data_IF_326892027277
#
_entry.id   IF_326892027277
#
_cell.length_a   1.000
_cell.length_b   1.000
_cell.length_c   1.000
_cell.angle_alpha   90.00
_cell.angle_beta   90.00
_cell.angle_gamma   90.00
#
_symmetry.space_group_name_H-M   'P 1'
#
loop_
_entity.id
_entity.type
_entity.pdbx_description
1 polymer ?
#
# COMPACT_ATOMS: atom_id res chain seq x y z
N UNK A 1 -13.65 10.40 -21.89
CA UNK A 1 -12.52 9.99 -20.97
C UNK A 1 -11.57 9.32 -21.32
N UNK A 2 -9.98 10.14 -20.90
CA UNK A 2 -9.00 9.87 -22.08
C UNK A 2 -8.43 8.65 -22.06
N UNK A 3 -7.82 7.61 -22.78
CA UNK A 3 -7.50 6.42 -23.00
C UNK A 3 -6.80 6.02 -21.75
N UNK A 4 -5.61 6.93 -21.24
CA UNK A 4 -5.13 6.67 -19.71
C UNK A 4 -6.04 6.04 -18.81
N UNK A 5 -7.10 7.16 -18.65
CA UNK A 5 -7.87 6.89 -17.23
C UNK A 5 -8.94 5.82 -17.43
N UNK A 6 -9.30 4.95 -18.71
CA UNK A 6 -9.73 3.94 -19.12
C UNK A 6 -9.09 3.23 -18.70
N UNK A 7 -7.70 3.05 -18.66
CA UNK A 7 -6.79 1.64 -18.75
C UNK A 7 -6.50 1.73 -17.10
N UNK A 8 -6.29 2.60 -16.41
CA UNK A 8 -6.21 3.06 -15.29
C UNK A 8 -8.04 2.57 -14.37
N UNK A 9 -8.82 2.53 -14.76
CA UNK A 9 -10.07 2.38 -14.15
C UNK A 9 -9.93 0.89 -14.19
N UNK A 10 -9.50 0.07 -15.59
CA UNK A 10 -9.97 -1.43 -15.83
C UNK A 10 -8.86 -1.82 -14.66
N UNK A 11 -8.05 -1.48 -14.96
CA UNK A 11 -6.36 -1.99 -13.28
C UNK A 11 -7.29 -2.09 -12.17
N UNK A 12 -7.71 -0.60 -11.79
CA UNK A 12 -8.62 -0.70 -10.23
C UNK A 12 -9.58 -1.43 -10.22
N UNK A 13 -10.19 -2.08 -10.85
CA UNK A 13 -11.62 -2.65 -11.09
C UNK A 13 -10.86 -4.08 -11.01
N UNK A 14 -10.26 -4.43 -12.04
CA UNK A 14 -9.53 -5.71 -11.80
C UNK A 14 -9.06 -6.38 -10.85
N UNK A 15 -8.04 -5.21 -9.38
CA UNK A 15 -7.68 -5.23 -8.72
C UNK A 15 -8.44 -5.77 -7.26
N UNK A 16 -9.62 -4.85 -7.92
CA UNK A 16 -10.80 -5.15 -6.70
C UNK A 16 -11.64 -6.02 -7.15
N UNK A 17 -11.80 -6.42 -8.07
CA UNK A 17 -12.50 -8.00 -8.72
C UNK A 17 -11.98 -9.07 -7.90
N UNK A 18 -10.71 -9.44 -8.27
CA UNK A 18 -9.29 -10.14 -8.02
C UNK A 18 -9.50 -10.02 -5.70
N UNK A 19 -8.99 -9.08 -5.36
CA UNK A 19 -9.45 -8.70 -3.88
C UNK A 19 -10.76 -9.07 -2.92
N UNK A 20 -12.30 -9.27 -3.85
CA UNK A 20 -13.61 -9.46 -3.74
C UNK A 20 -13.41 -11.04 -3.88
N UNK A 21 -12.97 -12.09 -4.45
CA UNK A 21 -12.70 -12.99 -5.35
C UNK A 21 -12.38 -13.99 -3.79
N UNK A 22 -10.91 -13.27 -3.72
CA UNK A 22 -9.84 -14.21 -2.95
C UNK A 22 -10.76 -14.03 -1.54
N UNK A 23 -11.73 -12.40 -0.98
CA UNK A 23 -11.92 -12.71 0.31
C UNK A 23 -13.31 -13.63 0.22
N UNK A 24 -13.79 -14.02 -0.71
CA UNK A 24 -15.37 -14.85 -0.93
C UNK A 24 -14.47 -16.34 -0.71
N UNK A 25 -13.38 -16.69 -1.38
CA UNK A 25 -12.86 -17.95 -1.18
C UNK A 25 -12.51 -18.44 -0.25
N UNK A 26 -11.19 -17.13 0.36
CA UNK A 26 -10.96 -17.71 2.22
C UNK A 26 -11.71 -18.02 3.09
N UNK A 27 -13.39 -17.62 2.65
CA UNK A 27 -14.44 -17.61 3.76
C UNK A 27 -14.88 -18.98 3.74
N UNK A 28 -15.25 -19.60 2.24
CA UNK A 28 -15.64 -20.51 1.29
C UNK A 28 -14.37 -21.58 2.17
N UNK A 29 -13.43 -21.89 1.86
CA UNK A 29 -11.64 -23.19 2.18
C UNK A 29 -12.44 -23.02 3.88
N UNK A 30 -12.58 -21.48 4.55
CA UNK A 30 -12.49 -21.14 6.21
C UNK A 30 -13.66 -22.68 6.61
N UNK A 31 -15.02 -22.09 5.40
CA UNK A 31 -15.73 -23.26 6.48
C UNK A 31 -16.20 -24.98 6.09
N UNK A 32 -15.24 -25.11 4.68
CA UNK A 32 -14.69 -26.48 4.53
C UNK A 32 -14.14 -26.73 5.48
N UNK A 33 -12.57 -26.33 6.17
CA UNK A 33 -11.71 -27.14 7.09
C UNK A 33 -12.75 -27.18 8.46
N UNK A 34 -13.58 -25.83 9.27
CA UNK A 34 -13.91 -26.32 10.09
C UNK A 34 -14.82 -27.60 10.17
N UNK A 35 -15.68 -28.10 8.92
CA UNK A 35 -16.33 -29.14 9.28
C UNK A 35 -15.65 -30.32 9.02
N UNK A 36 -14.14 -30.46 7.93
CA UNK A 36 -13.09 -31.52 8.13
C UNK A 36 -12.86 -31.68 9.82
N UNK A 37 -12.21 -30.46 10.53
CA UNK A 37 -11.58 -30.60 11.81
C UNK A 37 -12.61 -31.22 12.45
N UNK A 38 -13.85 -31.38 12.29
CA UNK A 38 -15.19 -32.41 12.89
C UNK A 38 -14.44 -33.66 12.94
N UNK A 39 -13.98 -33.95 11.87
CA UNK A 39 -14.26 -35.32 11.66
C UNK A 39 -12.80 -36.25 11.58
N UNK A 40 -11.69 -35.30 11.97
CA UNK A 40 -10.80 -36.27 11.79
C UNK A 40 -9.21 -36.60 12.74
N UNK A 41 -10.12 -36.66 13.98
CA UNK A 41 -8.74 -36.76 15.03
C UNK A 41 -8.13 -37.88 15.03
N UNK A 42 -7.61 -38.69 14.22
CA UNK A 42 -6.90 -39.84 14.01
C UNK A 42 -5.85 -40.20 13.15
N UNK A 43 -5.26 -39.17 12.86
CA UNK A 43 -3.76 -38.80 11.90
C UNK A 43 -2.31 -38.68 12.50
N UNK A 44 -1.54 -38.90 13.92
CA UNK A 44 -0.98 -37.89 14.13
C UNK A 44 0.38 -38.07 13.47
N UNK A 45 0.71 -39.04 12.61
CA UNK A 45 2.13 -38.96 11.92
C UNK A 45 2.19 -38.26 10.75
N UNK A 46 1.04 -37.93 10.02
CA UNK A 46 1.32 -37.63 8.80
C UNK A 46 1.39 -35.96 8.80
N UNK A 47 0.96 -35.14 10.12
CA UNK A 47 1.02 -34.10 10.39
C UNK A 47 2.24 -33.33 10.41
N UNK A 48 3.00 -34.13 10.90
CA UNK A 48 4.66 -33.40 11.15
C UNK A 48 5.21 -32.64 10.47
N UNK A 49 4.66 -33.66 9.14
CA UNK A 49 6.33 -32.76 8.07
C UNK A 49 4.92 -31.84 7.23
N UNK A 50 4.09 -32.27 6.94
CA UNK A 50 2.41 -30.91 6.52
C UNK A 50 3.17 -29.88 7.48
N UNK A 51 3.16 -30.00 8.78
CA UNK A 51 3.44 -28.47 9.79
C UNK A 51 4.40 -28.38 9.31
N UNK A 52 5.68 -28.39 9.19
CA UNK A 52 7.19 -28.02 8.87
C UNK A 52 7.10 -27.23 7.50
N UNK A 53 6.55 -27.60 6.89
CA UNK A 53 6.39 -27.16 5.17
C UNK A 53 5.34 -26.04 5.38
N UNK A 54 3.76 -26.65 5.96
CA UNK A 54 3.07 -25.33 6.20
C UNK A 54 3.54 -23.92 6.70
N UNK A 55 4.26 -24.21 7.99
CA UNK A 55 5.17 -23.48 8.87
C UNK A 55 6.10 -22.22 7.80
N UNK A 56 7.10 -23.19 6.95
CA UNK A 56 8.00 -22.73 6.17
C UNK A 56 6.95 -21.13 5.21
N UNK A 57 6.44 -21.89 4.28
CA UNK A 57 5.11 -21.62 3.64
C UNK A 57 4.68 -20.46 4.47
N UNK A 58 3.87 -20.16 5.52
CA UNK A 58 3.50 -18.88 6.32
C UNK A 58 4.57 -17.83 6.17
N UNK A 59 5.95 -18.31 6.72
CA UNK A 59 6.83 -17.64 7.49
C UNK A 59 7.34 -16.77 5.90
N UNK A 60 7.31 -17.55 4.49
CA UNK A 60 7.99 -17.17 3.13
C UNK A 60 6.63 -15.96 2.99
N UNK A 61 5.44 -16.64 3.19
CA UNK A 61 4.23 -15.41 2.52
C UNK A 61 4.34 -14.47 3.45
N UNK A 62 4.13 -14.07 4.94
CA UNK A 62 4.72 -13.34 5.69
C UNK A 62 5.43 -12.39 5.07
N UNK A 63 6.79 -12.97 4.89
CA UNK A 63 8.15 -11.44 4.48
C UNK A 63 7.64 -11.22 3.16
N UNK A 64 7.04 -12.04 2.45
CA UNK A 64 6.71 -11.32 0.68
C UNK A 64 5.86 -10.09 1.10
N UNK A 65 4.74 -10.58 1.95
CA UNK A 65 3.61 -9.67 2.28
C UNK A 65 4.44 -8.13 2.33
N UNK A 66 5.03 -8.23 3.72
CA UNK A 66 5.97 -6.90 4.37
C UNK A 66 6.91 -6.03 3.06
N UNK A 67 7.36 -7.11 2.55
CA UNK A 67 8.13 -6.49 1.23
C UNK A 67 7.48 -5.94 0.31
N UNK A 68 6.51 -6.75 -0.14
CA UNK A 68 5.47 -5.88 -1.13
C UNK A 68 4.92 -4.48 -0.58
N UNK A 69 4.68 -4.31 0.68
CA UNK A 69 4.23 -3.43 1.17
C UNK A 69 4.56 -2.20 1.36
N UNK A 70 6.02 -2.69 2.22
CA UNK A 70 7.56 -1.84 2.27
C UNK A 70 7.88 -1.11 0.64
N UNK A 71 7.73 -1.43 -0.50
CA UNK A 71 7.96 -1.37 -1.80
C UNK A 71 6.71 -0.72 -2.33
N UNK A 72 5.61 -0.97 -2.41
CA UNK A 72 4.76 -0.65 -2.72
C UNK A 72 3.37 0.98 -2.14
N UNK A 73 3.41 0.27 -0.80
CA UNK A 73 2.47 1.49 -0.29
C UNK A 73 3.54 2.85 0.48
N UNK A 74 4.99 1.57 1.00
CA UNK A 74 5.71 2.49 1.90
C UNK A 74 6.78 2.69 0.89
N UNK A 75 7.33 2.75 -0.12
CA UNK A 75 8.22 3.48 -1.13
C UNK A 75 7.56 4.14 -2.43
N UNK A 76 7.26 3.49 -3.21
CA UNK A 76 6.43 3.96 -4.33
C UNK A 76 5.66 5.29 -4.08
N UNK A 77 4.17 4.53 -3.15
CA UNK A 77 3.45 5.87 -2.98
C UNK A 77 3.95 7.33 -2.40
N UNK A 78 4.67 7.19 -1.23
CA UNK A 78 5.74 8.76 -1.59
C UNK A 78 6.54 9.16 -2.23
N UNK A 79 7.13 8.33 -2.92
CA UNK A 79 7.55 8.85 -3.91
C UNK A 79 7.06 10.00 -5.01
N UNK A 80 5.46 8.97 -5.12
CA UNK A 80 4.73 9.58 -6.38
C UNK A 80 4.48 11.14 -5.94
N UNK A 81 4.29 10.86 -3.83
CA UNK A 81 3.73 12.54 -4.04
C UNK A 81 4.73 13.23 -3.52
N UNK A 82 6.05 12.84 -3.52
CA UNK A 82 7.13 13.51 -3.59
C UNK A 82 7.62 14.63 -4.92
N UNK A 83 7.90 13.73 -6.03
CA UNK A 83 7.54 14.11 -7.64
C UNK A 83 6.33 15.52 -7.49
N UNK A 84 4.92 14.64 -7.45
CA UNK A 84 4.45 15.91 -7.70
C UNK A 84 4.55 17.23 -6.76
N UNK A 85 5.02 17.10 -5.45
CA UNK A 85 5.21 18.39 -4.84
C UNK A 85 6.16 19.12 -4.93
N UNK A 86 7.69 18.56 -5.89
CA UNK A 86 8.36 18.94 -6.10
C UNK A 86 8.37 19.66 -7.37
N UNK A 87 7.91 18.67 -8.29
CA UNK A 87 7.49 19.65 -10.07
C UNK A 87 6.88 19.93 -10.61
N UNK A 88 5.46 20.08 -9.71
CA UNK A 88 4.00 20.85 -9.86
C UNK A 88 4.63 22.45 -10.02
N UNK A 89 5.44 22.96 -9.40
CA UNK A 89 5.59 24.43 -9.13
C UNK A 89 7.17 25.05 -9.98
N UNK A 90 7.27 25.92 -10.35
CA UNK A 90 8.18 26.84 -10.48
C UNK A 90 9.09 27.22 -9.41
N UNK A 91 10.41 26.75 -9.59
CA UNK A 91 11.13 26.35 -11.06
C UNK A 91 11.48 24.96 -11.44
N UNK A 92 11.12 24.19 -10.51
CA UNK A 92 11.47 22.42 -11.25
C UNK A 92 10.58 22.18 -12.10
N UNK A 93 10.03 22.98 -13.06
CA UNK A 93 8.60 22.47 -14.03
C UNK A 93 9.17 21.28 -14.80
N UNK A 94 8.44 19.98 -14.34
CA UNK A 94 8.62 19.18 -15.74
C UNK A 94 7.27 18.92 -16.21
N UNK A 95 6.80 18.64 -17.38
CA UNK A 95 5.52 18.77 -18.04
C UNK A 95 5.29 17.61 -17.84
N UNK A 96 5.87 16.83 -17.35
CA UNK A 96 5.77 14.81 -17.47
C UNK A 96 5.94 14.78 -15.95
N UNK A 97 5.42 15.74 -14.73
CA UNK A 97 5.66 14.93 -13.26
C UNK A 97 4.33 14.67 -12.98
N UNK A 98 3.15 14.93 -13.41
CA UNK A 98 1.51 14.34 -13.62
C UNK A 98 1.42 12.78 -14.23
N UNK A 99 2.44 12.53 -15.20
CA UNK A 99 2.38 10.97 -15.69
C UNK A 99 3.61 10.40 -14.68
N UNK A 100 4.55 11.25 -13.75
CA UNK A 100 5.34 10.32 -13.00
C UNK A 100 4.38 10.04 -11.96
N UNK A 101 3.48 11.12 -11.35
CA UNK A 101 3.34 10.91 -10.26
C UNK A 101 1.87 9.53 -10.46
N UNK A 102 1.41 9.38 -11.54
CA UNK A 102 0.12 8.46 -11.61
C UNK A 102 0.49 7.17 -12.09
N UNK A 103 2.06 7.08 -12.38
CA UNK A 103 2.32 5.87 -12.82
C UNK A 103 3.17 5.42 -11.09
N UNK A 104 3.88 6.44 -10.12
CA UNK A 104 3.94 5.80 -9.46
C UNK A 104 3.07 4.92 -8.08
N UNK A 105 2.18 6.01 -8.32
CA UNK A 105 0.16 5.73 -7.22
C UNK A 105 0.00 4.15 -7.97
N UNK A 106 -0.11 4.16 -9.47
CA UNK A 106 -0.49 3.20 -9.67
C UNK A 106 0.21 1.69 -9.23
N UNK A 107 1.78 1.66 -9.63
CA UNK A 107 2.43 0.61 -9.56
C UNK A 107 2.30 0.41 -7.77
N UNK A 108 2.39 1.55 -6.69
CA UNK A 108 2.33 1.54 -5.31
C UNK A 108 0.82 0.59 -5.31
N UNK A 109 -0.40 0.94 -5.46
CA UNK A 109 -1.32 0.85 -5.19
C UNK A 109 -1.30 -0.85 -5.49
N UNK A 110 -1.02 -1.36 -6.74
CA UNK A 110 -1.66 -2.57 -7.55
C UNK A 110 -0.14 -3.50 -5.93
N UNK A 111 0.80 -3.25 -6.18
CA UNK A 111 1.86 -3.91 -5.42
C UNK A 111 1.49 -4.54 -3.96
N UNK A 112 1.08 -3.04 -3.64
CA UNK A 112 0.55 -2.58 -1.78
C UNK A 112 -1.23 -3.54 -2.12
N UNK A 113 -1.54 -3.47 -3.00
CA UNK A 113 -3.24 -3.91 -2.80
C UNK A 113 -2.69 -5.92 -2.83
N UNK A 114 -1.61 -6.27 -3.48
CA UNK A 114 -0.88 -7.61 -3.36
C UNK A 114 -0.52 -7.93 -2.20
N UNK A 115 -0.30 -7.37 -1.68
CA UNK A 115 0.92 -7.36 -0.67
C UNK A 115 -0.30 -7.44 0.45
N UNK A 116 -1.23 -6.50 0.80
CA UNK A 116 -2.47 -6.20 1.63
C UNK A 116 -3.34 -7.78 1.60
N UNK A 117 -3.39 -8.09 0.46
CA UNK A 117 -4.59 -9.98 0.42
C UNK A 117 -3.49 -10.93 0.60
N UNK A 118 -2.27 -10.80 0.27
CA UNK A 118 -1.54 -11.94 1.03
C UNK A 118 -1.65 -12.10 2.57
N UNK A 119 -1.58 -10.41 3.48
CA UNK A 119 -1.60 -10.21 4.77
C UNK A 119 -3.24 -10.54 4.98
N UNK A 120 -4.39 -10.91 4.62
CA UNK A 120 -5.48 -10.88 4.73
C UNK A 120 -5.21 -12.50 5.12
N UNK A 121 -4.58 -13.01 4.25
CA UNK A 121 -5.04 -14.81 3.76
C UNK A 121 -4.38 -15.30 5.34
N UNK A 122 -3.10 -14.37 5.42
CA UNK A 122 -2.18 -14.88 6.92
C UNK A 122 -2.97 -14.37 7.91
N UNK A 123 -3.20 -13.88 8.55
CA UNK A 123 -3.73 -12.89 9.38
C UNK A 123 -5.82 -13.40 9.81
N UNK A 124 -5.84 -14.50 9.18
CA UNK A 124 -7.22 -15.30 9.39
C UNK A 124 -6.55 -16.53 9.85
N UNK A 125 -5.59 -16.52 10.94
CA UNK A 125 -4.79 -18.04 11.42
C UNK A 125 -4.34 -17.55 12.55
N UNK A 126 -4.76 -16.23 13.50
CA UNK A 126 -3.90 -16.04 14.42
C UNK A 126 -4.80 -15.27 15.10
N UNK A 127 -4.74 -15.26 16.98
CA UNK A 127 -5.78 -14.63 17.72
C UNK A 127 -5.12 -13.08 18.33
N UNK A 128 -3.67 -12.60 17.71
CA UNK A 128 -3.04 -11.63 18.78
C UNK A 128 -3.87 -10.03 18.64
N UNK A 129 -4.02 -10.08 19.54
CA UNK A 129 -4.37 -8.58 20.06
C UNK A 129 -4.13 -7.28 19.04
N UNK A 130 -2.57 -7.24 19.06
CA UNK A 130 -1.65 -6.30 18.13
C UNK A 130 -2.01 -6.14 16.73
N UNK A 131 -2.29 -7.69 16.38
CA UNK A 131 -2.44 -8.34 15.02
C UNK A 131 -4.01 -7.49 14.37
N UNK A 132 -5.02 -7.22 15.14
CA UNK A 132 -6.21 -7.14 14.86
C UNK A 132 -5.96 -5.03 14.56
N UNK A 133 -5.12 -4.78 15.19
CA UNK A 133 -4.78 -2.91 14.99
C UNK A 133 -4.24 -2.62 13.67
N UNK A 134 -3.37 -4.15 12.87
CA UNK A 134 -3.05 -3.75 11.78
C UNK A 134 -3.29 -3.84 10.70
N UNK A 135 -4.03 -5.00 11.59
CA UNK A 135 -5.33 -5.43 10.29
C UNK A 135 -6.62 -4.56 9.84
N UNK A 136 -6.87 -3.89 10.91
CA UNK A 136 -7.97 -2.74 10.80
C UNK A 136 -7.39 -1.59 9.73
N UNK A 137 -6.05 -1.21 10.13
CA UNK A 137 -5.41 -0.62 9.64
C UNK A 137 -5.05 -0.26 8.35
N UNK A 138 -4.93 -1.66 7.77
CA UNK A 138 -4.80 -2.25 6.62
C UNK A 138 -6.00 -1.88 5.65
N UNK A 139 -7.05 -2.24 6.24
CA UNK A 139 -8.76 -2.32 5.35
C UNK A 139 -8.52 -0.69 5.15
N UNK A 140 -8.43 0.02 6.78
CA UNK A 140 -8.81 1.46 5.83
C UNK A 140 -7.86 2.22 5.04
N UNK A 141 -6.17 1.23 5.22
CA UNK A 141 -5.18 2.11 4.18
C UNK A 141 -5.85 1.61 2.46
N UNK A 142 -6.08 0.38 2.09
CA UNK A 142 -6.68 -0.36 1.35
C UNK A 142 -7.73 0.52 0.59
N UNK A 143 -9.08 0.67 1.55
CA UNK A 143 -9.98 1.64 1.03
C UNK A 143 -10.10 2.94 0.87
N UNK A 144 -9.23 3.43 1.48
CA UNK A 144 -8.81 5.01 1.61
C UNK A 144 -7.87 5.00 -0.06
N UNK A 145 -6.79 3.75 -0.15
CA UNK A 145 -5.89 4.49 -1.48
C UNK A 145 -7.44 4.42 -2.29
N UNK A 146 -7.66 3.11 -2.48
CA UNK A 146 -8.20 2.45 -3.50
C UNK A 146 -9.59 4.07 -4.23
N UNK A 147 -10.36 4.98 -2.68
CA UNK A 147 -10.55 6.06 -3.03
C UNK A 147 -9.89 6.76 -3.39
N UNK A 148 -9.14 7.10 -3.21
CA UNK A 148 -7.62 7.96 -4.15
C UNK A 148 -7.21 7.72 -5.41
N UNK A 149 -7.08 6.38 -5.56
CA UNK A 149 -7.24 5.85 -7.53
C UNK A 149 -8.74 6.51 -7.83
N UNK A 150 -9.90 6.28 -7.29
CA UNK A 150 -11.22 6.79 -8.06
C UNK A 150 -11.05 8.19 -8.03
N UNK A 151 -10.17 9.08 -7.25
CA UNK A 151 -10.66 10.20 -7.12
C UNK A 151 -9.90 10.96 -8.60
N UNK A 152 -9.00 10.36 -9.59
CA UNK A 152 -8.40 10.68 -10.49
C UNK A 152 -9.54 10.60 -11.53
N UNK A 153 -10.85 9.15 -11.61
CA UNK A 153 -11.15 9.44 -12.80
C UNK A 153 -12.36 10.20 -12.56
N UNK A 154 -12.84 10.62 -11.64
CA UNK A 154 -13.80 11.71 -10.62
C UNK A 154 -13.52 13.10 -10.82
N UNK A 155 -11.92 12.97 -11.41
CA UNK A 155 -11.55 14.72 -11.07
C UNK A 155 -12.41 15.31 -12.19
N UNK A 156 -12.89 16.84 -11.65
CA UNK A 156 -13.50 17.74 -12.09
C UNK A 156 -13.26 18.65 -13.39
N UNK A 157 -13.97 18.72 -14.66
CA UNK A 157 -13.49 19.98 -15.52
C UNK A 157 -13.05 21.30 -14.68
N UNK A 158 -12.59 22.09 -15.46
CA UNK A 158 -11.50 23.40 -14.98
C UNK A 158 -11.90 24.41 -14.50
N UNK A 159 -13.24 24.66 -14.26
CA UNK A 159 -13.76 25.74 -13.88
C UNK A 159 -14.79 25.82 -12.44
N UNK A 160 -15.16 25.14 -12.04
CA UNK A 160 -15.73 25.26 -10.31
C UNK A 160 -15.02 25.88 -9.00
N UNK A 161 -15.29 25.97 -7.97
CA UNK A 161 -15.04 25.74 -6.51
C UNK A 161 -14.54 24.42 -6.46
N UNK A 162 -15.82 23.55 -6.83
CA UNK A 162 -15.36 21.89 -6.92
C UNK A 162 -14.08 21.45 -7.04
N UNK A 163 -13.40 21.66 -8.11
CA UNK A 163 -11.87 21.60 -8.00
C UNK A 163 -11.41 22.13 -7.35
N UNK A 164 -11.39 23.23 -6.80
CA UNK A 164 -9.90 23.94 -5.76
C UNK A 164 -10.49 22.65 -4.56
N UNK A 165 -11.73 22.37 -4.27
CA UNK A 165 -12.32 21.32 -2.73
C UNK A 165 -11.58 20.03 -2.97
N UNK A 166 -11.94 19.47 -4.60
CA UNK A 166 -11.12 18.25 -4.95
C UNK A 166 -9.37 17.85 -4.80
N UNK A 167 -9.22 19.21 -5.18
CA UNK A 167 -7.17 19.19 -4.89
C UNK A 167 -7.11 19.09 -3.80
N UNK A 168 -7.55 20.05 -2.30
CA UNK A 168 -7.77 20.12 -1.49
C UNK A 168 -7.74 18.72 -0.48
N UNK A 169 -8.92 18.12 -0.86
CA UNK A 169 -9.21 16.88 -0.35
C UNK A 169 -8.33 15.63 -0.51
N UNK A 170 -8.16 15.90 -1.68
CA UNK A 170 -7.34 14.70 -2.39
C UNK A 170 -5.48 14.75 -2.24
N UNK A 171 -5.04 15.92 -1.51
CA UNK A 171 -3.77 16.28 -0.78
C UNK A 171 -4.07 16.04 0.65
N UNK A 172 -4.66 16.25 1.35
CA UNK A 172 -4.65 15.79 2.87
C UNK A 172 -5.32 14.49 2.94
N UNK A 173 -5.86 13.92 2.17
CA UNK A 173 -6.21 12.34 2.28
C UNK A 173 -5.15 11.97 1.96
N UNK A 174 -4.35 12.27 1.36
CA UNK A 174 -3.21 11.99 0.60
C UNK A 174 -2.11 11.66 1.79
N UNK A 175 -1.70 12.82 2.35
CA UNK A 175 -0.67 13.34 3.67
C UNK A 175 -1.52 12.13 4.70
N UNK A 176 -2.57 11.52 5.02
CA UNK A 176 -3.25 11.04 5.90
C UNK A 176 -2.56 9.37 5.62
N UNK A 177 -2.82 9.32 4.56
CA UNK A 177 -2.78 7.75 4.08
C UNK A 177 -1.23 7.12 3.71
N UNK A 178 -0.64 8.18 3.87
CA UNK A 178 1.06 7.99 3.31
C UNK A 178 1.50 7.99 5.23
N UNK A 179 0.89 8.69 6.35
CA UNK A 179 1.45 8.72 7.87
C UNK A 179 0.43 7.36 7.97
N UNK A 180 -0.80 7.12 7.63
CA UNK A 180 -1.44 5.56 8.52
C UNK A 180 -0.57 4.12 7.80
N UNK A 181 0.15 4.42 6.55
CA UNK A 181 0.89 3.73 5.53
C UNK A 181 2.22 3.34 7.04
N UNK A 182 2.72 4.28 6.89
CA UNK A 182 3.87 4.17 8.05
C UNK A 182 3.81 3.95 9.22
N UNK A 183 2.37 3.77 10.17
CA UNK A 183 1.95 3.57 11.56
C UNK A 183 2.16 2.03 11.04
N UNK A 184 1.56 1.67 10.41
CA UNK A 184 0.67 0.37 9.94
C UNK A 184 1.87 -0.55 9.07
N UNK A 185 3.23 -0.13 8.42
CA UNK A 185 4.60 -0.73 8.71
C UNK A 185 5.12 -1.26 10.24
N UNK A 186 5.47 0.08 10.93
CA UNK A 186 5.95 0.01 12.16
C UNK A 186 5.53 -0.94 13.25
N UNK A 187 4.27 -1.29 13.05
CA UNK A 187 3.13 -2.28 13.50
C UNK A 187 3.46 -3.19 13.54
N UNK A 188 3.49 -3.99 11.75
CA UNK A 188 3.56 -4.84 10.85
C UNK A 188 5.07 -5.78 11.53
N UNK A 189 6.00 -4.83 11.58
CA UNK A 189 7.27 -5.30 12.17
C UNK A 189 7.41 -5.30 13.35
N UNK A 190 6.72 -4.60 14.14
CA UNK A 190 6.55 -5.37 15.43
C UNK A 190 6.72 -6.77 16.00
N UNK A 191 5.64 -7.49 15.31
CA UNK A 191 5.36 -9.18 15.04
C UNK A 191 6.46 -10.19 14.48
N UNK A 192 7.70 -9.21 13.89
CA UNK A 192 8.57 -10.31 13.27
C UNK A 192 9.58 -10.53 14.04
N UNK A 193 10.43 -11.38 13.21
CA UNK A 193 11.22 -12.35 13.76
C UNK A 193 12.73 -11.39 13.91
N UNK A 194 13.52 -11.16 14.61
CA UNK A 194 14.26 -10.06 14.35
C UNK A 194 13.64 -8.82 13.65
N UNK A 195 12.66 -8.02 14.20
CA UNK A 195 11.49 -6.72 14.52
C UNK A 195 12.89 -5.55 14.04
N UNK A 196 14.42 -5.59 14.95
CA UNK A 196 14.98 -4.28 15.01
C UNK A 196 15.75 -4.34 13.97
N UNK A 197 16.24 -5.32 12.86
CA UNK A 197 16.64 -5.29 11.84
C UNK A 197 15.34 -4.57 10.72
N UNK A 198 14.65 -5.12 10.42
CA UNK A 198 13.55 -4.61 9.41
C UNK A 198 13.00 -3.33 9.92
N UNK A 199 13.00 -2.71 11.24
CA UNK A 199 12.81 -1.01 11.74
C UNK A 199 14.20 -0.48 11.18
N UNK A 200 15.32 -0.92 11.49
CA UNK A 200 16.20 0.24 10.53
C UNK A 200 16.77 -0.04 9.01
N UNK A 201 16.25 -1.20 8.46
CA UNK A 201 16.15 -0.72 6.89
C UNK A 201 15.07 -0.12 6.49
N UNK A 202 13.65 0.22 7.24
CA UNK A 202 12.65 1.07 6.64
C UNK A 202 12.47 2.00 7.23
N UNK A 203 13.30 2.63 8.18
CA UNK A 203 13.66 3.96 8.81
C UNK A 203 15.12 4.40 7.63
N UNK A 204 15.67 3.83 7.40
CA UNK A 204 16.74 4.37 5.90
C UNK A 204 16.34 4.01 4.84
N UNK A 205 15.09 3.51 4.51
CA UNK A 205 14.44 3.99 3.34
C UNK A 205 13.45 5.30 3.54
N UNK A 206 12.98 5.95 4.92
CA UNK A 206 12.07 7.11 4.94
C UNK A 206 13.44 8.14 5.20
N UNK A 207 14.68 7.46 5.90
CA UNK A 207 15.48 8.57 5.90
C UNK A 207 16.03 9.59 4.33
N UNK A 208 15.99 8.17 3.14
CA UNK A 208 16.49 8.68 2.17
C UNK A 208 15.56 9.41 1.60
N UNK A 209 14.31 8.58 1.59
CA UNK A 209 12.78 9.49 1.15
C UNK A 209 12.94 11.47 1.97
N UNK A 210 12.83 11.34 3.08
CA UNK A 210 13.04 12.86 3.60
C UNK A 210 14.07 13.31 3.14
N UNK A 211 15.54 13.10 3.01
CA UNK A 211 16.60 13.61 2.57
C UNK A 211 16.37 14.23 0.98
N UNK A 212 15.85 12.80 0.12
CA UNK A 212 15.26 13.81 -1.36
C UNK A 212 14.63 14.49 -1.13
N UNK A 213 13.28 14.27 -0.97
CA UNK A 213 12.19 15.54 -0.20
C UNK A 213 13.10 16.87 0.03
N UNK A 214 13.73 17.11 1.16
CA UNK A 214 14.32 17.82 1.41
C UNK A 214 15.46 18.61 0.49
N UNK A 215 16.17 17.85 0.03
CA UNK A 215 16.75 18.51 -1.49
C UNK A 215 16.48 18.93 -2.68
N UNK A 216 15.49 18.62 -2.92
CA UNK A 216 14.63 18.63 -3.72
C UNK A 216 13.62 20.17 -3.58
N UNK A 217 13.08 20.20 -2.21
CA UNK A 217 12.63 21.63 -1.69
C UNK A 217 13.57 22.56 -1.75
N UNK A 218 14.96 22.29 -1.32
CA UNK A 218 16.09 23.32 -0.86
C UNK A 218 16.11 23.72 -2.47
N UNK A 219 16.19 22.94 -3.90
CA UNK A 219 16.62 23.54 -5.36
C UNK A 219 15.59 24.48 -5.62
N UNK A 220 13.88 24.05 -5.32
CA UNK A 220 12.97 24.96 -5.53
C UNK A 220 12.92 25.91 -5.21
N UNK A 221 13.35 26.70 -4.23
CA UNK A 221 13.89 27.71 -2.71
C UNK A 221 15.03 28.56 -4.02
N UNK A 222 16.35 28.00 -3.80
CA UNK A 222 17.17 28.48 -4.42
C UNK A 222 17.25 28.91 -5.67
N UNK A 223 17.06 27.61 -6.73
CA UNK A 223 17.12 28.11 -8.31
C UNK A 223 16.01 29.39 -8.85
N UNK A 224 15.16 30.32 -7.95
CA UNK A 224 14.37 31.12 -8.57
C UNK A 224 15.23 32.62 -7.83
N UNK A 225 16.38 32.29 -7.01
CA UNK A 225 17.06 33.44 -6.81
C UNK A 225 18.60 33.33 -7.51
N UNK A 226 18.78 32.52 -7.74
CA UNK A 226 19.97 32.45 -9.08
C UNK A 226 19.58 32.95 -10.35
N UNK A 227 18.62 33.36 -10.79
CA UNK A 227 18.07 33.96 -12.11
C UNK A 227 17.27 35.19 -12.02
N UNK A 228 17.64 35.53 -10.63
CA UNK A 228 17.49 37.11 -10.64
C UNK A 228 18.34 38.18 -10.24
#
# INVERSE_FOLDING_TARGET
MSSHRLLILCLILCVQNYSCNEGSLVTAVRRSNDLRGSENAETTNLRSWNGQTALHRRLHLGNTHGVLNIIGWGTLLPIGAIVARSFRKSPLKCDEWYNLHVVCQTLGYIIGSVGWSIGMWLGNSSKQYSLRAHRILGIIIFTSSTAQMFALCLQPKKENERRRWWKICHKILGYLLISMIVANIFQGIDHKDHAEKWKWIYVGILSVLSFCALVLEIFRFVMPRIHR
#
